data_IF_053716876810
#
_entry.id   IF_053716876810
#
_cell.length_a   1.000
_cell.length_b   1.000
_cell.length_c   1.000
_cell.angle_alpha   90.00
_cell.angle_beta   90.00
_cell.angle_gamma   90.00
#
_symmetry.space_group_name_H-M   'P 1'
#
loop_
_entity.id
_entity.type
_entity.pdbx_description
1 polymer ?
#
# COMPACT_ATOMS: atom_id res chain seq x y z
N UNK A 1 -42.16 11.54 -1.77
CA UNK A 1 -40.98 12.46 -0.83
C UNK A 1 -39.72 11.52 -0.03
N UNK A 2 -39.95 10.60 0.56
CA UNK A 2 -38.90 9.98 1.39
C UNK A 2 -37.82 8.90 0.29
N UNK A 3 -38.34 8.88 -0.75
CA UNK A 3 -37.09 8.54 -1.65
C UNK A 3 -35.87 9.33 -2.50
N UNK A 4 -37.05 10.78 -2.90
CA UNK A 4 -35.94 11.30 -3.25
C UNK A 4 -34.61 12.34 -2.14
N UNK A 5 -34.83 12.34 -0.75
CA UNK A 5 -33.80 12.96 0.31
C UNK A 5 -32.89 11.57 0.51
N UNK A 6 -33.59 10.81 0.20
CA UNK A 6 -32.76 9.35 0.81
C UNK A 6 -31.56 8.96 -0.43
N UNK A 7 -32.08 9.36 -1.89
CA UNK A 7 -31.08 9.35 -2.73
C UNK A 7 -29.78 10.59 -3.12
N UNK A 8 -30.17 11.01 -2.49
CA UNK A 8 -29.55 12.88 -2.50
C UNK A 8 -28.69 12.51 -0.98
N UNK A 9 -28.96 11.60 -0.26
CA UNK A 9 -27.80 11.68 1.38
C UNK A 9 -27.32 10.42 1.19
N UNK A 10 -27.27 9.58 0.26
CA UNK A 10 -26.57 8.45 -0.33
C UNK A 10 -25.47 9.14 -1.41
N UNK A 11 -26.40 9.68 -2.48
CA UNK A 11 -25.10 10.60 -2.71
C UNK A 11 -24.19 11.48 -2.52
N UNK A 12 -24.84 11.88 -1.02
CA UNK A 12 -23.48 12.89 -0.68
C UNK A 12 -22.65 12.27 0.30
N UNK A 13 -22.83 10.97 0.78
CA UNK A 13 -21.97 10.38 1.58
C UNK A 13 -20.87 9.24 0.46
N UNK A 14 -21.66 8.94 -0.52
CA UNK A 14 -20.41 8.84 -1.75
C UNK A 14 -19.54 9.60 -2.18
N UNK A 15 -19.78 10.89 -2.37
CA UNK A 15 -18.95 12.02 -2.51
C UNK A 15 -18.40 12.22 -1.40
N UNK A 16 -18.35 12.46 -0.12
CA UNK A 16 -17.62 12.80 1.04
C UNK A 16 -16.65 11.65 0.93
N UNK A 17 -16.78 9.96 0.80
CA UNK A 17 -15.98 9.03 1.53
C UNK A 17 -15.25 9.35 0.00
N UNK A 18 -15.67 9.52 -1.06
CA UNK A 18 -14.78 9.39 -2.39
C UNK A 18 -13.54 10.61 -2.62
N UNK A 19 -14.32 11.87 -1.33
CA UNK A 19 -13.30 12.81 -1.49
C UNK A 19 -11.79 12.62 -0.48
N UNK A 20 -12.94 12.14 0.81
CA UNK A 20 -11.75 11.46 1.76
C UNK A 20 -10.47 10.33 1.62
N UNK A 21 -11.13 9.54 0.48
CA UNK A 21 -10.09 8.65 -0.27
C UNK A 21 -9.11 9.30 -1.22
N UNK A 22 -9.40 10.79 -1.77
CA UNK A 22 -8.67 11.65 -2.99
C UNK A 22 -9.21 10.80 -4.29
N UNK A 23 -9.60 10.46 -4.24
CA UNK A 23 -10.64 9.57 -5.78
C UNK A 23 -11.40 10.44 -6.75
N UNK A 24 -11.28 10.76 -8.02
CA UNK A 24 -12.01 11.38 -8.78
C UNK A 24 -13.23 10.07 -9.13
N UNK A 25 -14.02 11.01 -9.96
CA UNK A 25 -15.40 10.45 -10.52
C UNK A 25 -14.82 8.93 -11.28
N UNK A 26 -13.77 9.45 -11.94
CA UNK A 26 -13.77 8.15 -12.84
C UNK A 26 -12.93 6.97 -12.37
N UNK A 27 -12.27 7.09 -11.24
CA UNK A 27 -12.67 5.76 -10.64
C UNK A 27 -12.93 4.85 -10.52
N UNK A 28 -14.42 5.17 -9.35
CA UNK A 28 -15.67 4.58 -9.50
C UNK A 28 -16.00 4.19 -10.47
N UNK A 29 -15.94 5.14 -11.81
CA UNK A 29 -16.75 4.51 -13.37
C UNK A 29 -16.31 3.35 -13.81
N UNK A 30 -14.65 3.47 -13.45
CA UNK A 30 -14.04 2.21 -14.58
C UNK A 30 -13.63 1.06 -13.62
N UNK A 31 -14.19 0.96 -12.10
CA UNK A 31 -13.91 0.24 -11.29
C UNK A 31 -16.20 -0.87 -11.56
N UNK A 32 -16.38 0.26 -11.78
CA UNK A 32 -18.29 -0.03 -12.10
C UNK A 32 -18.90 -0.41 -13.44
N UNK A 33 -17.87 -0.26 -14.01
CA UNK A 33 -18.20 -0.32 -15.53
C UNK A 33 -18.90 0.53 -15.93
N UNK A 34 -19.31 2.13 -15.82
CA UNK A 34 -19.73 2.81 -16.14
C UNK A 34 -19.63 3.78 -16.38
N UNK A 35 -20.36 4.55 -17.35
CA UNK A 35 -19.77 6.16 -17.33
C UNK A 35 -19.74 7.20 -16.63
N UNK A 36 -18.54 7.92 -16.40
CA UNK A 36 -18.37 9.43 -15.25
C UNK A 36 -19.36 9.90 -14.99
N UNK A 37 -20.27 10.09 -16.16
CA UNK A 37 -21.45 10.87 -15.78
C UNK A 37 -23.22 10.03 -15.05
N UNK A 38 -22.79 8.69 -14.98
CA UNK A 38 -23.74 7.93 -14.08
C UNK A 38 -22.88 8.02 -12.90
N UNK A 39 -21.97 8.21 -12.54
CA UNK A 39 -21.39 8.06 -10.98
C UNK A 39 -21.71 9.96 -10.56
N UNK A 40 -21.40 10.59 -11.51
CA UNK A 40 -21.72 12.31 -11.54
C UNK A 40 -23.88 12.15 -10.80
N UNK A 41 -24.22 11.23 -11.66
CA UNK A 41 -25.78 11.18 -11.33
C UNK A 41 -26.36 10.50 -10.25
N UNK A 42 -25.36 9.73 -9.77
CA UNK A 42 -25.55 9.07 -8.36
C UNK A 42 -25.48 9.68 -7.50
N UNK A 43 -24.23 10.65 -7.31
CA UNK A 43 -23.64 11.58 -6.36
C UNK A 43 -24.58 12.41 -5.93
N UNK A 44 -25.19 13.14 -7.19
CA UNK A 44 -26.47 14.25 -7.02
C UNK A 44 -27.75 13.49 -6.81
N UNK A 45 -27.82 12.41 -6.78
CA UNK A 45 -29.16 11.61 -6.35
C UNK A 45 -30.04 11.60 -7.42
N UNK A 46 -29.84 12.19 -8.74
CA UNK A 46 -30.77 12.37 -9.24
C UNK A 46 -31.03 11.00 -10.24
N UNK A 47 -30.29 9.65 -10.46
CA UNK A 47 -30.70 8.39 -10.73
C UNK A 47 -30.89 7.82 -9.48
N UNK A 48 -31.68 6.67 -9.54
CA UNK A 48 -31.68 5.38 -8.41
C UNK A 48 -30.58 4.65 -8.23
N UNK A 49 -29.74 5.24 -7.12
CA UNK A 49 -28.55 4.97 -6.60
C UNK A 49 -28.89 3.86 -5.00
N UNK A 50 -30.45 3.64 -4.73
CA UNK A 50 -31.04 2.72 -3.91
C UNK A 50 -31.44 1.33 -4.17
N UNK A 51 -30.97 0.83 -5.14
CA UNK A 51 -30.85 -0.34 -6.06
C UNK A 51 -29.04 -1.34 -5.53
N UNK A 52 -29.94 -2.35 -4.99
CA UNK A 52 -28.87 -3.62 -3.86
C UNK A 52 -27.94 -3.75 -4.77
N UNK A 53 -27.72 -4.04 -6.03
CA UNK A 53 -26.42 -4.06 -6.72
C UNK A 53 -25.65 -2.95 -7.04
N UNK A 54 -26.24 -1.53 -7.07
CA UNK A 54 -25.51 -0.53 -7.30
C UNK A 54 -24.78 0.05 -6.18
N UNK A 55 -25.32 -0.62 -4.58
CA UNK A 55 -24.77 0.14 -3.11
C UNK A 55 -23.79 -0.75 -3.30
N UNK A 56 -24.11 -2.20 -3.22
CA UNK A 56 -22.92 -3.16 -2.82
C UNK A 56 -21.51 -2.50 -3.87
N UNK A 57 -21.90 -2.57 -4.93
CA UNK A 57 -20.79 -2.33 -5.77
C UNK A 57 -19.80 -0.99 -5.38
N UNK A 58 -20.46 0.28 -4.93
CA UNK A 58 -19.92 1.20 -4.89
C UNK A 58 -19.30 0.82 -3.19
N UNK A 59 -20.24 0.63 -1.96
CA UNK A 59 -19.44 0.20 -1.22
C UNK A 59 -18.49 -0.70 -0.76
N UNK A 60 -18.37 -1.51 -1.89
CA UNK A 60 -16.89 -2.25 -2.52
C UNK A 60 -15.81 -1.59 -2.57
N UNK A 61 -16.29 -0.54 -3.78
CA UNK A 61 -15.10 0.59 -4.33
C UNK A 61 -14.82 0.94 -3.03
N UNK A 62 -15.49 2.02 -2.22
CA UNK A 62 -15.41 3.10 -1.37
C UNK A 62 -15.17 2.13 0.05
N UNK A 63 -14.97 1.42 0.21
CA UNK A 63 -14.97 0.20 1.51
C UNK A 63 -15.63 0.61 2.78
N UNK A 64 -16.88 1.01 2.36
CA UNK A 64 -17.27 1.47 3.78
C UNK A 64 -18.71 0.27 3.72
N UNK A 65 -19.87 0.09 4.84
CA UNK A 65 -20.70 -0.42 4.61
C UNK A 65 -22.17 -0.04 3.84
N UNK A 66 -22.99 -0.91 3.33
CA UNK A 66 -24.11 -0.46 3.04
C UNK A 66 -25.13 0.46 3.43
N UNK A 67 -25.19 0.21 5.21
CA UNK A 67 -25.89 0.66 5.99
C UNK A 67 -25.47 2.10 6.26
N UNK A 68 -24.17 2.64 6.14
CA UNK A 68 -23.44 3.62 5.99
C UNK A 68 -23.93 4.32 4.67
N UNK A 69 -23.67 3.62 3.77
CA UNK A 69 -24.23 4.69 2.72
C UNK A 69 -25.79 5.00 2.73
N UNK A 70 -26.62 3.91 3.24
CA UNK A 70 -27.91 4.61 3.93
C UNK A 70 -28.50 5.67 4.64
N UNK A 71 -27.65 5.75 5.64
CA UNK A 71 -28.08 6.72 6.83
C UNK A 71 -28.71 5.68 7.75
N UNK A 72 -28.15 4.91 7.53
CA UNK A 72 -28.72 3.65 9.37
C UNK A 72 -27.45 3.52 10.16
N UNK A 73 -26.43 3.96 9.82
CA UNK A 73 -25.40 4.08 10.48
C UNK A 73 -24.68 5.40 10.39
N UNK A 74 -24.00 5.97 11.48
CA UNK A 74 -22.93 7.24 11.31
C UNK A 74 -21.85 6.79 10.53
N UNK A 75 -21.11 5.47 11.78
CA UNK A 75 -20.36 5.10 11.97
C UNK A 75 -19.91 3.74 10.89
N UNK A 76 -18.49 3.83 10.12
CA UNK A 76 -18.64 3.01 9.62
C UNK A 76 -17.13 2.14 9.95
N UNK A 77 -16.54 1.03 9.94
CA UNK A 77 -15.91 0.66 9.90
C UNK A 77 -15.37 0.09 8.30
N UNK A 78 -13.89 0.60 8.46
CA UNK A 78 -12.97 0.85 7.39
C UNK A 78 -11.57 0.63 7.73
N UNK A 79 -10.56 -0.78 6.48
CA UNK A 79 -9.50 -1.37 6.59
C UNK A 79 -8.52 -0.11 6.14
N UNK A 80 -9.41 1.36 5.63
CA UNK A 80 -8.60 2.11 4.91
C UNK A 80 -8.44 3.10 5.35
N UNK A 81 -7.27 3.49 5.70
CA UNK A 81 -7.66 5.00 6.84
C UNK A 81 -7.08 6.03 5.77
N UNK A 82 -6.12 5.92 4.98
CA UNK A 82 -5.72 6.91 3.81
C UNK A 82 -5.96 6.30 2.21
N UNK A 83 -5.62 7.65 1.45
CA UNK A 83 -5.63 7.31 0.19
C UNK A 83 -4.62 5.87 -0.46
N UNK A 84 -3.46 6.21 0.46
CA UNK A 84 -2.33 5.46 0.20
C UNK A 84 -2.51 4.03 0.46
N UNK A 85 -3.12 3.74 1.43
CA UNK A 85 -3.75 2.30 1.19
C UNK A 85 -4.43 1.55 0.87
N UNK A 86 -5.09 2.54 -0.15
CA UNK A 86 -6.13 2.30 -1.20
C UNK A 86 -5.09 1.97 -2.51
N UNK A 87 -4.48 2.87 -2.64
CA UNK A 87 -3.36 2.96 -3.88
C UNK A 87 -2.00 1.36 -3.41
N UNK A 88 -1.83 0.92 -2.45
CA UNK A 88 -1.28 -0.25 -2.23
C UNK A 88 -1.89 -1.15 -2.51
N UNK A 89 -3.33 -1.31 -2.30
CA UNK A 89 -4.72 -2.27 -2.13
C UNK A 89 -4.21 -2.65 -4.25
N UNK A 90 -4.68 -1.69 -4.35
CA UNK A 90 -4.80 -1.53 -5.95
C UNK A 90 -3.53 -1.90 -6.60
N UNK A 91 -2.31 -1.46 -6.24
CA UNK A 91 -0.89 -2.10 -7.10
C UNK A 91 -0.66 -3.31 -6.45
N UNK A 92 -1.15 -3.90 -5.96
CA UNK A 92 -1.04 -5.57 -5.27
C UNK A 92 -1.64 -6.44 -5.45
N UNK A 93 -2.82 -6.39 -6.06
CA UNK A 93 -4.66 -6.68 -6.72
C UNK A 93 -4.13 -6.77 -8.58
N UNK A 94 -3.20 -5.46 -9.02
CA UNK A 94 -3.01 -5.56 -10.52
C UNK A 94 -1.63 -6.41 -10.81
N UNK A 95 -0.75 -6.34 -9.78
CA UNK A 95 0.29 -7.52 -9.30
C UNK A 95 0.04 -8.38 -9.38
N UNK A 96 -0.82 -8.99 -8.74
CA UNK A 96 -1.25 -10.35 -8.68
C UNK A 96 -1.86 -11.06 -9.79
N UNK A 97 -2.61 -10.06 -10.82
CA UNK A 97 -2.97 -10.60 -12.01
C UNK A 97 -2.16 -10.67 -13.28
N UNK A 98 -1.11 -9.14 -13.19
CA UNK A 98 -0.73 -9.43 -14.26
C UNK A 98 0.88 -9.86 -14.38
N UNK A 99 1.32 -10.51 -13.15
CA UNK A 99 2.36 -10.69 -13.19
C UNK A 99 2.64 -12.13 -14.29
N UNK A 100 1.70 -12.64 -14.61
CA UNK A 100 1.75 -13.93 -15.38
C UNK A 100 1.63 -14.12 -16.76
N UNK A 101 0.70 -12.51 -17.60
CA UNK A 101 0.71 -12.41 -18.69
C UNK A 101 1.95 -12.41 -19.57
N UNK A 102 1.92 -13.25 -20.46
CA UNK A 102 3.46 -13.40 -21.66
C UNK A 102 4.01 -13.16 -21.56
N UNK A 103 4.17 -14.28 -20.36
CA UNK A 103 5.72 -14.60 -19.79
C UNK A 103 5.58 -16.24 -19.82
N UNK A 104 7.04 -16.43 -19.92
CA UNK A 104 7.81 -18.38 -19.65
C UNK A 104 7.22 -18.30 -18.19
N UNK A 105 7.12 -19.53 -18.07
CA UNK A 105 7.14 -20.06 -16.80
C UNK A 105 8.05 -19.50 -15.92
N UNK A 106 9.55 -19.79 -16.30
CA UNK A 106 10.52 -19.46 -15.53
C UNK A 106 11.03 -18.11 -15.58
N UNK A 107 10.38 -17.37 -16.51
CA UNK A 107 10.77 -15.88 -16.60
C UNK A 107 9.58 -15.39 -15.54
N UNK A 108 8.28 -15.66 -15.13
CA UNK A 108 7.18 -15.64 -14.09
C UNK A 108 7.27 -16.18 -12.72
N UNK A 109 8.46 -17.27 -12.56
CA UNK A 109 9.03 -17.84 -11.47
C UNK A 109 9.68 -16.62 -10.98
N UNK A 110 10.31 -16.15 -11.44
CA UNK A 110 11.47 -14.90 -11.37
C UNK A 110 11.04 -13.96 -10.61
N UNK A 111 10.31 -13.54 -11.62
CA UNK A 111 9.67 -12.25 -11.05
C UNK A 111 8.61 -12.08 -10.13
N UNK A 112 7.95 -13.64 -9.70
CA UNK A 112 7.12 -13.82 -8.33
C UNK A 112 8.18 -13.75 -7.33
N UNK A 113 9.44 -14.52 -7.35
CA UNK A 113 10.31 -14.92 -6.54
C UNK A 113 10.89 -13.14 -5.68
N UNK A 114 11.12 -12.71 -6.86
CA UNK A 114 11.51 -10.90 -6.83
C UNK A 114 10.68 -9.74 -6.27
N UNK A 115 9.57 -10.12 -6.65
CA UNK A 115 8.07 -9.38 -5.83
C UNK A 115 8.23 -9.92 -4.17
N UNK A 116 8.50 -11.01 -3.89
CA UNK A 116 8.02 -11.47 -3.01
C UNK A 116 9.75 -11.00 -1.99
N UNK A 117 10.87 -11.16 -2.34
CA UNK A 117 12.09 -10.53 -2.23
C UNK A 117 11.57 -9.19 -1.40
N UNK A 118 11.53 -8.33 -2.55
CA UNK A 118 10.77 -7.04 -2.55
C UNK A 118 9.52 -6.49 -1.22
N UNK A 119 8.90 -7.50 -1.18
CA UNK A 119 8.25 -6.80 -0.13
C UNK A 119 8.51 -7.37 1.41
N UNK A 120 9.12 -8.57 1.40
CA UNK A 120 9.91 -9.03 2.58
C UNK A 120 11.28 -8.15 3.04
N UNK A 121 11.71 -7.31 2.43
CA UNK A 121 12.77 -6.24 2.25
C UNK A 121 11.56 -5.53 2.67
N UNK A 122 10.37 -4.37 2.35
CA UNK A 122 9.97 -4.09 3.52
C UNK A 122 9.43 -3.45 4.40
N UNK A 123 8.86 -5.40 4.47
CA UNK A 123 8.54 -5.50 6.06
C UNK A 123 9.71 -5.39 6.79
N UNK A 124 10.71 -5.60 6.80
CA UNK A 124 11.86 -5.93 7.63
C UNK A 124 12.31 -4.21 7.76
N UNK A 125 12.48 -3.74 6.69
CA UNK A 125 12.50 -2.00 6.43
C UNK A 125 11.58 -1.53 7.54
N UNK A 126 10.42 -1.54 7.62
CA UNK A 126 9.70 -1.24 8.69
C UNK A 126 9.59 -1.29 9.95
N UNK A 127 10.08 -2.41 10.28
CA UNK A 127 10.23 -2.74 11.79
C UNK A 127 11.84 -2.29 12.17
N UNK A 128 12.57 -2.29 11.39
CA UNK A 128 13.91 -1.34 11.67
C UNK A 128 13.80 0.52 11.54
N UNK A 129 12.69 0.81 10.73
CA UNK A 129 12.65 2.10 10.23
C UNK A 129 11.63 2.93 11.79
N UNK A 130 10.86 1.80 12.04
CA UNK A 130 9.56 2.21 13.44
C UNK A 130 10.86 2.35 15.04
N UNK A 131 12.14 0.91 15.00
CA UNK A 131 13.06 1.07 15.97
C UNK A 131 13.40 2.20 15.81
N UNK A 132 14.55 2.80 14.78
CA UNK A 132 15.10 4.00 14.84
C UNK A 132 14.49 4.70 15.02
N UNK A 133 13.42 5.55 14.34
CA UNK A 133 12.16 5.94 15.30
C UNK A 133 11.59 6.61 16.55
N UNK A 134 11.16 5.32 17.18
CA UNK A 134 11.41 5.49 18.54
C UNK A 134 12.32 5.97 19.69
N UNK A 135 14.07 5.39 18.93
CA UNK A 135 15.00 5.37 19.80
C UNK A 135 15.67 6.41 19.28
N UNK A 136 16.33 6.67 17.83
CA UNK A 136 16.93 7.85 17.51
C UNK A 136 16.13 9.13 16.82
N UNK A 137 14.88 9.39 17.07
CA UNK A 137 14.65 10.52 16.45
C UNK A 137 14.11 11.49 17.66
N UNK A 138 14.81 12.77 18.74
CA UNK A 138 14.74 13.98 19.07
C UNK A 138 14.45 13.27 20.43
N UNK A 139 15.34 12.37 20.81
CA UNK A 139 15.45 12.01 21.97
C UNK A 139 16.47 12.84 22.87
N UNK A 140 16.44 13.23 24.13
CA UNK A 140 17.22 14.02 24.85
C UNK A 140 17.46 12.75 25.52
N UNK A 141 17.22 11.33 25.21
CA UNK A 141 18.37 10.39 26.34
C UNK A 141 19.55 10.50 26.09
N UNK A 142 20.12 10.78 27.66
CA UNK A 142 21.68 10.49 27.61
C UNK A 142 22.63 11.38 26.89
N UNK A 143 22.92 12.66 27.62
CA UNK A 143 23.60 13.53 26.56
C UNK A 143 25.14 12.85 26.82
N UNK A 144 25.39 11.43 27.79
CA UNK A 144 26.73 10.75 28.69
C UNK A 144 26.47 9.75 27.01
N UNK A 145 25.92 9.17 26.51
CA UNK A 145 26.20 7.87 25.76
C UNK A 145 27.23 8.92 24.45
N UNK A 146 26.70 9.68 23.54
CA UNK A 146 27.53 10.62 22.55
C UNK A 146 29.02 10.62 23.20
N UNK A 147 29.17 10.91 24.17
CA UNK A 147 30.04 11.45 24.72
C UNK A 147 31.12 10.33 24.93
N UNK A 148 30.31 9.08 25.74
CA UNK A 148 31.43 7.93 26.26
C UNK A 148 31.63 7.02 24.63
N UNK A 149 30.89 7.53 23.83
CA UNK A 149 30.68 6.50 22.34
C UNK A 149 31.67 7.84 21.73
N UNK A 150 32.39 8.72 21.78
CA UNK A 150 32.84 9.56 21.27
C UNK A 150 32.91 10.34 19.70
N UNK A 151 30.90 10.69 19.73
CA UNK A 151 30.72 11.72 19.02
C UNK A 151 30.45 12.95 19.76
N UNK A 152 30.58 13.55 18.28
CA UNK A 152 30.35 15.11 19.08
C UNK A 152 29.12 15.92 19.48
N UNK A 153 28.30 14.94 19.33
CA UNK A 153 26.72 15.42 19.42
C UNK A 153 25.58 14.18 19.44
N UNK A 154 24.96 14.08 20.46
CA UNK A 154 23.84 13.42 20.48
C UNK A 154 22.93 13.74 19.00
N UNK A 155 22.94 14.40 17.88
CA UNK A 155 22.40 14.54 16.80
C UNK A 155 23.16 13.97 15.96
N UNK A 156 24.07 13.74 15.71
CA UNK A 156 25.32 13.05 14.86
C UNK A 156 25.12 11.90 15.52
N UNK A 157 25.06 11.74 17.16
CA UNK A 157 24.69 9.81 17.45
C UNK A 157 23.67 9.01 16.70
N UNK A 158 22.54 10.04 16.93
CA UNK A 158 21.22 9.47 16.63
C UNK A 158 21.32 9.05 15.04
N UNK A 159 21.90 10.21 14.52
CA UNK A 159 22.01 10.50 12.66
C UNK A 159 22.29 8.92 12.62
N UNK A 160 23.49 8.56 13.39
CA UNK A 160 24.21 7.17 12.65
C UNK A 160 23.83 6.00 12.95
N UNK A 161 23.22 5.92 14.83
CA UNK A 161 22.73 4.76 15.06
C UNK A 161 21.26 4.52 14.08
N UNK A 162 20.52 5.68 13.91
CA UNK A 162 19.40 5.33 12.68
C UNK A 162 20.08 5.12 11.49
N UNK A 163 20.65 5.02 10.66
CA UNK A 163 21.35 5.17 9.60
C UNK A 163 22.18 3.80 9.21
N UNK A 164 22.41 2.95 10.93
CA UNK A 164 22.96 1.87 11.47
C UNK A 164 22.19 0.45 11.01
N UNK A 165 21.15 1.14 11.64
CA UNK A 165 19.24 0.01 11.73
C UNK A 165 18.63 0.50 10.44
N UNK A 166 19.10 1.03 9.46
CA UNK A 166 18.40 0.93 8.34
C UNK A 166 19.46 0.68 6.80
N UNK A 167 20.36 0.13 6.87
CA UNK A 167 21.63 0.15 6.32
C UNK A 167 20.66 -1.46 5.54
N UNK A 168 20.78 -2.22 6.37
CA UNK A 168 20.34 -3.89 5.85
C UNK A 168 19.88 -3.57 4.53
N UNK A 169 18.41 -2.83 4.43
CA UNK A 169 17.74 -2.48 3.49
C UNK A 169 17.98 -1.83 2.39
N UNK A 170 18.69 -0.89 2.00
CA UNK A 170 20.04 -0.69 1.50
C UNK A 170 20.78 -1.23 0.57
N UNK A 171 21.31 -1.99 1.49
CA UNK A 171 22.01 -3.29 1.03
C UNK A 171 21.47 -4.19 -0.05
N UNK A 172 20.26 -4.65 0.69
CA UNK A 172 19.26 -5.15 0.09
C UNK A 172 18.73 -4.73 -1.46
N UNK A 173 18.22 -3.77 -1.60
CA UNK A 173 17.88 -2.36 -2.84
C UNK A 173 19.47 -2.63 -3.60
N UNK A 174 20.54 -2.35 -3.62
CA UNK A 174 21.55 -2.68 -4.28
C UNK A 174 21.87 -4.48 -4.62
N UNK A 175 21.09 -5.45 -3.90
CA UNK A 175 21.50 -6.79 -4.38
C UNK A 175 20.21 -6.89 -5.41
N UNK A 176 18.98 -6.51 -4.88
CA UNK A 176 17.79 -7.02 -5.87
C UNK A 176 18.62 -6.16 -7.33
N UNK A 177 19.39 -4.77 -6.73
CA UNK A 177 19.69 -3.87 -8.54
C UNK A 177 20.92 -4.67 -9.07
N UNK A 178 21.38 -5.88 -8.46
CA UNK A 178 22.63 -6.78 -9.08
C UNK A 178 21.89 -8.24 -9.65
N UNK A 179 20.51 -8.46 -9.11
CA UNK A 179 19.50 -9.58 -9.83
C UNK A 179 19.41 -9.12 -10.70
N UNK A 180 18.55 -8.10 -10.84
CA UNK A 180 18.09 -7.28 -11.97
C UNK A 180 18.55 -7.31 -13.22
N UNK A 181 20.16 -6.90 -13.60
CA UNK A 181 21.28 -6.52 -14.34
C UNK A 181 21.89 -7.80 -14.39
N UNK A 182 22.00 -9.00 -13.89
CA UNK A 182 22.70 -10.08 -13.90
C UNK A 182 22.08 -10.54 -14.81
N UNK A 183 20.36 -10.61 -14.38
CA UNK A 183 19.19 -11.37 -15.33
C UNK A 183 19.05 -11.45 -16.81
N UNK A 184 19.89 -10.12 -17.32
CA UNK A 184 20.02 -9.84 -18.73
C UNK A 184 20.85 -10.57 -19.22
N UNK A 185 22.02 -11.00 -18.73
CA UNK A 185 23.46 -11.27 -19.03
C UNK A 185 23.30 -12.92 -19.15
N UNK A 186 23.09 -13.33 -17.98
CA UNK A 186 22.47 -14.48 -17.49
C UNK A 186 21.27 -15.19 -16.16
N UNK A 187 20.52 -15.78 -17.21
CA UNK A 187 19.31 -15.58 -15.73
C UNK A 187 18.99 -16.60 -15.11
N UNK A 188 20.62 -17.88 -15.23
CA UNK A 188 19.83 -19.04 -14.27
C UNK A 188 20.99 -18.47 -13.39
N UNK A 189 22.19 -17.46 -13.12
CA UNK A 189 22.98 -17.02 -12.27
C UNK A 189 22.17 -16.04 -11.54
N UNK A 190 21.21 -15.16 -11.94
CA UNK A 190 20.26 -14.55 -11.65
C UNK A 190 19.35 -15.16 -10.44
N UNK A 191 18.64 -16.21 -11.48
CA UNK A 191 17.42 -17.10 -10.07
C UNK A 191 18.49 -17.56 -9.03
N UNK A 192 19.80 -18.02 -9.70
CA UNK A 192 20.27 -18.69 -8.31
C UNK A 192 20.66 -17.52 -7.43
N UNK A 193 20.99 -16.39 -7.68
CA UNK A 193 21.78 -14.87 -6.35
C UNK A 193 20.07 -14.92 -5.89
N UNK A 194 19.02 -14.83 -6.37
CA UNK A 194 17.95 -14.52 -6.30
C UNK A 194 17.21 -15.55 -5.14
N UNK A 195 17.28 -16.84 -5.51
CA UNK A 195 16.94 -17.78 -4.34
C UNK A 195 18.04 -17.70 -3.33
N UNK A 196 19.61 -17.58 -3.22
CA UNK A 196 20.16 -17.45 -2.41
C UNK A 196 19.90 -16.08 -1.07
N UNK A 197 19.07 -15.26 -2.07
CA UNK A 197 18.89 -13.98 -0.86
C UNK A 197 17.71 -14.39 -0.23
N UNK A 198 16.70 -15.07 -1.30
CA UNK A 198 15.44 -15.49 -0.36
C UNK A 198 15.21 -16.17 0.74
N UNK A 199 16.72 -16.72 0.62
CA UNK A 199 16.97 -18.03 1.74
C UNK A 199 17.28 -18.01 3.06
N UNK A 200 18.12 -16.72 3.05
CA UNK A 200 18.11 -15.80 4.43
C UNK A 200 16.85 -15.61 5.27
N UNK A 201 15.72 -15.44 4.80
CA UNK A 201 14.71 -14.98 4.77
C UNK A 201 13.60 -16.34 5.88
N UNK A 202 13.84 -17.43 5.14
CA UNK A 202 13.29 -18.67 4.77
C UNK A 202 13.76 -19.48 5.86
N UNK A 203 15.11 -19.18 6.75
CA UNK A 203 16.11 -19.77 7.76
C UNK A 203 15.72 -18.94 9.27
N UNK A 204 14.58 -17.78 9.11
CA UNK A 204 14.49 -16.91 9.98
C UNK A 204 13.13 -16.94 10.78
N UNK A 205 12.43 -17.92 9.96
CA UNK A 205 10.86 -17.78 10.37
C UNK A 205 11.12 -19.22 11.37
#
# INVERSE_FOLDING_TARGET
MKDKDLRKMIGSRIKQRRLELGLNQKYIAEKMDVNISTIQRYEAGTIDNTKKLVLESISAILHVSVEWLRGETDEYETDISDSRDLQIRDLMGKLTVAVSDGLKKDEAAFTKDLLIFLLTEYEMFLDSFRFGCENYKDTDREKDIASITGFDSMKEYNEIMFLREVTHTINAFNDIADVIRIYSKDSKKADNRLQNLLSYYKDSE
#
